data_IF_296615187202
#
_entry.id   IF_296615187202
#
_cell.length_a   1.000
_cell.length_b   1.000
_cell.length_c   1.000
_cell.angle_alpha   90.00
_cell.angle_beta   90.00
_cell.angle_gamma   90.00
#
_symmetry.space_group_name_H-M   'P 1'
#
loop_
_entity.id
_entity.type
_entity.pdbx_description
1 polymer ?
#
# COMPACT_ATOMS: atom_id res chain seq x y z
N UNK A 1 45.28 -36.27 -73.50
CA UNK A 1 45.16 -35.05 -73.57
C UNK A 1 43.45 -34.47 -73.51
N UNK A 2 42.86 -35.05 -73.19
CA UNK A 2 41.13 -35.00 -73.07
C UNK A 2 40.86 -34.83 -71.37
N UNK A 3 41.95 -35.72 -70.41
CA UNK A 3 41.69 -35.44 -69.52
C UNK A 3 42.29 -34.33 -68.43
N UNK A 4 43.46 -33.83 -68.88
CA UNK A 4 43.94 -32.47 -68.35
C UNK A 4 43.17 -31.47 -68.66
N UNK A 5 42.55 -31.32 -69.61
CA UNK A 5 41.54 -30.18 -70.11
C UNK A 5 40.37 -30.15 -69.90
N UNK A 6 39.80 -31.26 -69.22
CA UNK A 6 38.45 -31.29 -68.08
C UNK A 6 39.22 -31.06 -66.96
N UNK A 7 39.90 -30.82 -66.34
CA UNK A 7 40.77 -31.19 -65.07
C UNK A 7 41.10 -29.08 -64.67
N UNK A 8 41.88 -28.62 -65.96
CA UNK A 8 41.79 -27.09 -66.01
C UNK A 8 40.51 -26.25 -66.27
N UNK A 9 39.48 -26.74 -66.62
CA UNK A 9 38.35 -26.25 -67.01
C UNK A 9 37.13 -26.38 -65.93
N UNK A 10 37.70 -27.26 -65.04
CA UNK A 10 36.76 -27.68 -63.68
C UNK A 10 37.49 -26.58 -62.65
N UNK A 11 38.28 -27.26 -62.72
CA UNK A 11 39.55 -25.75 -61.62
C UNK A 11 38.92 -24.44 -61.88
N UNK A 12 39.32 -23.77 -63.36
CA UNK A 12 38.97 -22.57 -63.56
C UNK A 12 37.28 -21.98 -63.22
N UNK A 13 36.77 -22.99 -63.55
CA UNK A 13 34.95 -22.65 -63.22
C UNK A 13 34.98 -22.31 -61.73
N UNK A 14 35.81 -23.68 -60.86
CA UNK A 14 35.89 -23.19 -59.15
C UNK A 14 36.42 -21.98 -58.81
N UNK A 15 37.33 -21.21 -59.35
CA UNK A 15 38.20 -20.16 -59.27
C UNK A 15 37.29 -19.06 -59.54
N UNK A 16 36.77 -18.94 -60.30
CA UNK A 16 35.61 -17.65 -61.02
C UNK A 16 34.31 -18.39 -59.91
N UNK A 17 33.94 -19.16 -59.69
CA UNK A 17 32.80 -19.31 -58.48
C UNK A 17 33.90 -18.66 -57.45
N UNK A 18 34.50 -18.91 -56.92
CA UNK A 18 35.01 -18.13 -55.55
C UNK A 18 35.52 -16.91 -55.55
N UNK A 19 35.86 -16.15 -57.29
CA UNK A 19 36.07 -15.00 -56.97
C UNK A 19 34.86 -14.33 -57.37
N UNK A 20 33.72 -14.65 -57.98
CA UNK A 20 32.11 -13.95 -57.78
C UNK A 20 31.65 -13.90 -56.51
N UNK A 21 31.80 -15.25 -55.49
CA UNK A 21 31.23 -15.49 -53.92
C UNK A 21 32.11 -14.77 -53.31
N UNK A 22 33.74 -14.38 -53.36
CA UNK A 22 34.80 -13.34 -52.71
C UNK A 22 33.69 -11.61 -53.17
N UNK A 23 33.84 -11.78 -54.12
CA UNK A 23 33.39 -9.86 -54.72
C UNK A 23 31.85 -9.50 -54.44
N UNK A 24 31.03 -10.61 -53.96
CA UNK A 24 29.22 -10.48 -53.67
C UNK A 24 29.70 -10.39 -52.18
N UNK A 25 30.30 -11.30 -51.64
CA UNK A 25 30.41 -10.96 -50.13
C UNK A 25 31.34 -9.81 -49.93
N UNK A 26 32.15 -9.78 -50.21
CA UNK A 26 32.76 -8.25 -50.39
C UNK A 26 32.49 -7.08 -50.72
N UNK A 27 31.27 -6.74 -51.63
CA UNK A 27 29.92 -6.31 -51.49
C UNK A 27 29.11 -5.79 -50.80
N UNK A 28 28.75 -6.86 -50.36
CA UNK A 28 27.39 -6.95 -48.70
C UNK A 28 28.15 -6.62 -47.89
N UNK A 29 29.70 -6.66 -47.77
CA UNK A 29 30.36 -6.58 -46.30
C UNK A 29 30.58 -4.73 -46.50
N UNK A 30 30.99 -4.10 -47.79
CA UNK A 30 30.98 -2.76 -48.18
C UNK A 30 29.71 -2.00 -47.63
N UNK A 31 28.72 -3.10 -47.63
CA UNK A 31 27.57 -2.10 -48.27
C UNK A 31 26.89 -1.92 -46.50
N UNK A 32 27.65 -3.24 -45.69
CA UNK A 32 27.11 -2.89 -43.88
C UNK A 32 28.26 -2.23 -43.53
N UNK A 33 29.46 -1.75 -44.08
CA UNK A 33 30.07 -1.14 -43.35
C UNK A 33 29.43 0.58 -43.53
N UNK A 34 28.95 0.73 -44.55
CA UNK A 34 28.54 2.28 -45.16
C UNK A 34 27.12 2.53 -44.20
N UNK A 35 26.27 1.54 -44.32
CA UNK A 35 25.50 1.51 -42.99
C UNK A 35 25.93 1.44 -42.07
N UNK A 36 26.73 1.18 -41.25
CA UNK A 36 27.36 1.17 -39.57
C UNK A 36 28.20 2.48 -39.80
N UNK A 37 28.39 3.17 -40.63
CA UNK A 37 29.26 4.56 -40.88
C UNK A 37 27.93 5.60 -40.55
N UNK A 38 26.71 5.96 -41.47
CA UNK A 38 25.93 6.20 -41.60
C UNK A 38 25.39 6.53 -39.96
N UNK A 39 24.61 4.96 -39.21
CA UNK A 39 24.52 5.06 -38.08
C UNK A 39 25.31 5.60 -36.94
N UNK A 40 26.92 5.30 -37.36
CA UNK A 40 27.51 5.94 -36.12
C UNK A 40 28.01 7.60 -36.20
N UNK A 41 27.65 8.30 -37.57
CA UNK A 41 27.72 9.72 -37.68
C UNK A 41 25.99 10.15 -37.04
N UNK A 42 25.19 9.39 -37.39
CA UNK A 42 23.62 10.04 -36.58
C UNK A 42 23.86 9.84 -35.31
N UNK A 43 24.57 8.46 -34.55
CA UNK A 43 24.82 8.32 -33.39
C UNK A 43 25.78 10.03 -32.13
N UNK A 44 26.86 9.81 -33.05
CA UNK A 44 27.49 11.15 -32.85
C UNK A 44 26.92 12.37 -32.78
N UNK A 45 25.81 12.74 -33.84
CA UNK A 45 25.05 14.20 -33.97
C UNK A 45 24.18 13.91 -32.66
N UNK A 46 23.76 12.74 -32.61
CA UNK A 46 22.51 12.68 -31.06
C UNK A 46 22.88 13.07 -30.18
N UNK A 47 23.90 12.37 -29.79
CA UNK A 47 25.24 12.77 -28.80
C UNK A 47 25.43 14.38 -28.36
N UNK A 48 26.04 14.62 -28.95
CA UNK A 48 25.98 16.28 -29.20
C UNK A 48 24.93 17.13 -28.88
N UNK A 49 24.00 16.32 -29.72
CA UNK A 49 22.54 17.26 -29.08
C UNK A 49 21.68 17.31 -27.15
N UNK A 50 22.12 15.94 -27.24
CA UNK A 50 22.28 15.14 -25.53
C UNK A 50 22.99 16.24 -24.75
N UNK A 51 24.97 16.38 -25.16
CA UNK A 51 25.35 17.38 -24.59
C UNK A 51 25.10 18.10 -24.15
N UNK A 52 24.61 18.84 -25.28
CA UNK A 52 24.00 20.65 -25.41
C UNK A 52 22.60 20.61 -24.13
N UNK A 53 21.88 19.71 -24.68
CA UNK A 53 21.02 19.38 -23.41
C UNK A 53 21.20 19.15 -22.06
N UNK A 54 22.04 18.57 -21.69
CA UNK A 54 22.61 18.54 -20.22
C UNK A 54 23.09 20.00 -19.97
N UNK A 55 23.84 20.73 -20.70
CA UNK A 55 24.47 21.68 -20.36
C UNK A 55 23.36 22.70 -20.39
N UNK A 56 22.27 23.11 -21.14
CA UNK A 56 21.44 23.73 -20.76
C UNK A 56 20.57 23.34 -19.34
N UNK A 57 20.36 22.37 -19.05
CA UNK A 57 19.92 21.83 -17.76
C UNK A 57 20.31 21.97 -16.57
N UNK A 58 22.04 21.85 -16.69
CA UNK A 58 22.44 22.23 -15.84
C UNK A 58 22.93 23.91 -15.25
N UNK A 59 22.62 24.68 -16.80
CA UNK A 59 22.65 25.84 -16.79
C UNK A 59 21.18 26.50 -15.96
N UNK A 60 19.48 25.61 -16.21
CA UNK A 60 18.81 26.25 -15.72
C UNK A 60 18.87 25.47 -14.02
N UNK A 61 19.93 24.02 -13.95
CA UNK A 61 19.58 24.44 -12.25
C UNK A 61 20.54 25.12 -11.64
N UNK A 62 21.28 25.96 -12.15
CA UNK A 62 21.84 26.45 -11.36
C UNK A 62 21.48 27.96 -11.04
N UNK A 63 20.97 28.58 -12.25
CA UNK A 63 19.55 29.62 -12.29
C UNK A 63 18.88 29.28 -10.96
N UNK A 64 17.93 28.37 -10.98
CA UNK A 64 16.99 27.84 -9.91
C UNK A 64 17.17 27.83 -8.74
N UNK A 65 18.25 27.41 -8.47
CA UNK A 65 18.97 27.54 -7.19
C UNK A 65 19.58 28.44 -6.67
N UNK A 66 19.71 29.94 -7.84
CA UNK A 66 20.11 31.18 -7.00
C UNK A 66 18.60 31.83 -6.92
N UNK A 67 17.65 31.70 -7.93
CA UNK A 67 16.23 31.76 -7.66
C UNK A 67 15.65 31.30 -5.91
N UNK A 68 16.00 30.19 -5.57
CA UNK A 68 15.97 29.44 -4.52
C UNK A 68 16.59 30.47 -3.15
N UNK A 69 17.74 30.78 -3.36
CA UNK A 69 18.24 31.26 -2.51
C UNK A 69 17.64 33.08 -2.53
N UNK A 70 17.61 33.65 -3.45
CA UNK A 70 16.96 35.14 -3.34
C UNK A 70 15.30 35.12 -2.69
N UNK A 71 14.64 34.24 -3.01
CA UNK A 71 13.20 33.73 -2.54
C UNK A 71 13.73 32.97 -0.99
N UNK A 72 14.59 32.53 -0.65
CA UNK A 72 15.00 32.59 1.18
C UNK A 72 15.23 33.72 1.63
N UNK A 73 15.67 34.46 1.04
CA UNK A 73 16.86 35.85 1.86
C UNK A 73 15.18 36.34 1.55
N UNK A 74 14.46 37.08 0.92
CA UNK A 74 13.35 37.86 0.51
C UNK A 74 12.06 36.97 1.75
N UNK A 75 11.68 35.53 1.83
CA UNK A 75 11.09 35.10 3.20
C UNK A 75 12.01 35.68 4.29
N UNK A 76 13.11 35.54 4.65
CA UNK A 76 13.76 36.41 5.95
C UNK A 76 13.60 37.72 6.24
N UNK A 77 13.71 38.37 4.87
CA UNK A 77 13.15 40.02 5.36
C UNK A 77 11.65 40.18 5.71
N UNK A 78 10.59 39.41 5.18
CA UNK A 78 9.05 39.29 5.36
C UNK A 78 9.06 38.59 6.45
N UNK A 79 9.54 37.15 7.14
CA UNK A 79 9.44 36.94 8.70
C UNK A 79 10.25 37.92 9.46
N UNK A 80 11.10 38.99 9.06
CA UNK A 80 11.62 40.33 10.20
C UNK A 80 10.66 41.13 10.05
N UNK A 81 9.76 41.33 9.21
CA UNK A 81 8.87 42.55 9.01
C UNK A 81 7.76 41.89 9.76
N UNK A 82 7.67 40.62 9.81
CA UNK A 82 6.22 40.22 10.44
C UNK A 82 6.39 40.28 12.04
N UNK A 83 7.48 39.98 12.38
CA UNK A 83 7.63 40.59 13.37
C UNK A 83 7.96 41.40 14.51
N UNK A 84 8.02 42.52 13.34
CA UNK A 84 7.83 44.09 13.84
C UNK A 84 6.32 44.37 13.38
N UNK A 85 5.57 43.66 12.39
CA UNK A 85 4.32 44.62 13.03
C UNK A 85 3.41 44.06 13.94
N UNK A 86 3.90 42.65 14.59
CA UNK A 86 3.23 41.88 15.82
C UNK A 86 3.78 42.54 16.37
N UNK A 87 5.21 43.01 17.23
CA UNK A 87 5.15 43.99 17.80
C UNK A 87 4.60 44.98 18.20
N UNK A 88 4.44 46.09 17.22
CA UNK A 88 3.68 47.27 16.74
C UNK A 88 2.18 47.29 17.12
N UNK A 89 1.56 46.15 16.52
CA UNK A 89 0.52 45.32 16.64
C UNK A 89 0.13 45.79 18.43
N UNK A 90 1.16 45.45 19.37
CA UNK A 90 0.74 44.71 20.94
C UNK A 90 1.34 46.48 21.40
N UNK A 91 2.06 47.12 20.81
CA UNK A 91 2.35 48.90 21.12
C UNK A 91 0.67 49.32 21.04
N UNK A 92 0.28 49.38 19.93
CA UNK A 92 -1.51 50.05 19.80
C UNK A 92 -2.11 49.27 20.62
N UNK A 93 -2.31 47.83 21.11
CA UNK A 93 -3.17 47.57 21.99
C UNK A 93 -2.98 48.46 22.98
N UNK A 94 -1.71 48.24 23.16
CA UNK A 94 -1.46 48.94 24.88
C UNK A 94 -1.83 50.41 24.99
N UNK A 95 -1.55 51.20 24.10
CA UNK A 95 -2.14 52.61 24.13
C UNK A 95 -3.50 52.60 23.69
N UNK A 96 -4.28 51.53 23.06
CA UNK A 96 -5.82 51.63 23.12
C UNK A 96 -6.46 51.41 24.66
N UNK A 97 -5.51 50.72 25.64
CA UNK A 97 -6.20 50.31 26.89
C UNK A 97 -5.80 51.63 27.82
N UNK A 98 -4.62 52.60 27.73
CA UNK A 98 -4.29 53.91 28.12
C UNK A 98 -5.38 54.49 28.05
N UNK A 99 -5.71 55.00 26.72
CA UNK A 99 -6.62 55.68 25.91
C UNK A 99 -7.99 55.43 26.84
N UNK A 100 -8.38 54.22 26.68
CA UNK A 100 -9.48 53.98 27.27
C UNK A 100 -9.68 54.15 29.10
N UNK A 101 -9.00 53.99 29.79
CA UNK A 101 -8.42 54.54 31.15
C UNK A 101 -8.38 55.69 30.87
N UNK A 102 -7.80 56.81 30.43
CA UNK A 102 -7.66 58.01 30.54
C UNK A 102 -9.30 58.56 29.83
N UNK A 103 -9.98 58.03 29.34
CA UNK A 103 -11.46 58.41 29.01
C UNK A 103 -12.51 58.18 29.95
N UNK A 104 -12.39 56.92 30.91
CA UNK A 104 -12.87 56.93 32.37
C UNK A 104 -12.32 57.67 32.79
N UNK A 105 -10.86 57.83 33.09
CA UNK A 105 -10.70 59.03 34.09
C UNK A 105 -11.61 60.65 33.91
N UNK A 106 -11.69 60.63 32.51
CA UNK A 106 -11.64 61.99 32.08
C UNK A 106 -13.66 61.95 32.07
N UNK A 107 -14.27 61.09 31.97
CA UNK A 107 -15.57 60.67 32.85
C UNK A 107 -15.91 61.14 34.02
N UNK A 108 -15.15 61.14 34.77
CA UNK A 108 -15.06 60.77 36.34
C UNK A 108 -15.04 62.34 36.76
N UNK A 109 -14.00 62.77 36.33
CA UNK A 109 -13.55 64.09 36.37
C UNK A 109 -14.85 65.03 35.93
N UNK A 110 -15.62 64.76 34.84
CA UNK A 110 -16.71 65.97 34.57
C UNK A 110 -17.78 65.63 34.92
N UNK A 111 -18.13 64.26 35.56
CA UNK A 111 -19.21 64.27 36.60
C UNK A 111 -18.66 64.63 37.97
N UNK A 112 -17.70 65.00 38.44
CA UNK A 112 -17.30 65.53 39.62
C UNK A 112 -17.08 66.87 39.38
N UNK A 113 -16.68 67.52 38.55
CA UNK A 113 -17.09 68.94 37.98
C UNK A 113 -18.40 69.93 37.81
N UNK A 114 -19.49 68.25 37.29
CA UNK A 114 -20.67 68.86 37.34
C UNK A 114 -21.40 69.03 38.62
N UNK A 115 -21.02 67.77 38.99
CA UNK A 115 -21.74 68.31 41.00
C UNK A 115 -20.96 69.46 41.90
N UNK A 116 -19.78 69.74 41.65
CA UNK A 116 -19.56 70.99 42.11
C UNK A 116 -20.20 72.29 41.65
N UNK A 117 -20.46 72.24 40.37
CA UNK A 117 -21.23 73.29 39.52
C UNK A 117 -22.47 73.20 40.08
N UNK A 118 -23.41 71.67 40.55
CA UNK A 118 -24.63 71.98 40.97
C UNK A 118 -25.37 72.51 42.42
N UNK A 119 -23.94 72.59 43.09
CA UNK A 119 -23.49 73.07 45.09
C UNK A 119 -23.55 74.06 44.54
N UNK A 120 -22.81 74.77 43.57
CA UNK A 120 -22.59 76.12 43.73
C UNK A 120 -23.67 76.86 43.04
N UNK A 121 -24.69 76.40 42.01
CA UNK A 121 -26.10 76.89 41.76
C UNK A 121 -27.08 76.40 43.03
N UNK A 122 -26.79 75.56 44.23
CA UNK A 122 -27.99 75.65 44.96
C UNK A 122 -26.70 76.53 46.10
N UNK A 123 -25.56 76.92 46.36
CA UNK A 123 -25.58 77.96 47.69
C UNK A 123 -25.56 79.37 46.71
N UNK A 124 -25.64 79.80 45.51
CA UNK A 124 -26.21 80.89 44.85
C UNK A 124 -27.34 81.29 44.96
N UNK A 125 -28.61 80.08 44.65
CA UNK A 125 -29.70 80.27 44.96
C UNK A 125 -30.25 80.42 46.45
N UNK A 126 -29.67 80.15 47.59
CA UNK A 126 -29.88 79.72 48.83
C UNK A 126 -29.20 81.52 49.45
N UNK A 127 -28.31 82.09 48.51
CA UNK A 127 -27.71 83.75 48.72
C UNK A 127 -28.50 84.20 48.32
N UNK A 128 -29.12 83.57 47.15
CA UNK A 128 -30.06 84.58 46.71
C UNK A 128 -31.70 84.95 47.70
N UNK A 129 -32.22 83.80 47.91
CA UNK A 129 -32.94 83.98 48.42
C UNK A 129 -32.77 84.44 50.20
N UNK A 130 -31.41 84.34 50.50
CA UNK A 130 -31.07 84.98 51.64
C UNK A 130 -31.11 86.56 51.39
N UNK A 131 -30.87 87.16 50.31
CA UNK A 131 -30.81 88.66 49.47
C UNK A 131 -32.17 89.02 49.64
N UNK A 132 -33.00 88.22 49.09
CA UNK A 132 -34.18 88.94 49.31
C UNK A 132 -34.98 88.61 50.56
N UNK A 133 -35.01 88.12 51.16
CA UNK A 133 -35.16 88.09 52.85
C UNK A 133 -34.78 89.09 53.69
N UNK A 134 -33.36 89.48 53.22
CA UNK A 134 -32.48 90.76 53.34
C UNK A 134 -33.55 91.93 52.87
N UNK A 135 -33.32 92.08 51.61
CA UNK A 135 -34.22 93.08 50.61
C UNK A 135 -35.33 93.64 51.77
N UNK A 136 -36.59 92.48 52.10
CA UNK A 136 -38.04 92.61 52.11
C UNK A 136 -37.65 93.16 54.17
N UNK A 137 -36.32 92.86 54.41
CA UNK A 137 -36.41 93.62 55.80
C UNK A 137 -35.69 94.89 55.82
N UNK A 138 -35.03 95.12 54.54
CA UNK A 138 -34.60 96.49 54.49
C UNK A 138 -36.00 97.42 54.00
N UNK A 139 -36.89 96.71 52.86
CA UNK A 139 -38.13 97.49 52.73
C UNK A 139 -39.27 97.75 53.91
N UNK A 140 -39.02 96.67 55.24
CA UNK A 140 -39.31 97.12 55.80
C UNK A 140 -38.75 98.62 57.24
N UNK A 141 -37.43 98.13 56.60
CA UNK A 141 -36.76 99.38 57.44
C UNK A 141 -36.56 101.02 56.95
N UNK A 142 -37.29 101.01 55.29
CA UNK A 142 -37.49 101.77 54.81
C UNK A 142 -38.33 102.29 55.71
N UNK A 143 -39.76 101.45 55.22
CA UNK A 143 -41.34 101.81 56.02
C UNK A 143 -41.00 102.73 57.01
N UNK A 144 -40.02 102.00 58.35
CA UNK A 144 -39.14 102.75 59.36
C UNK A 144 -38.57 103.91 59.67
N UNK A 145 -37.55 103.88 58.32
CA UNK A 145 -37.06 105.30 57.71
C UNK A 145 -38.44 106.35 57.29
N UNK A 146 -39.15 106.01 56.55
CA UNK A 146 -39.86 106.61 55.98
C UNK A 146 -40.99 107.77 56.93
N UNK A 147 -40.89 107.68 58.28
CA UNK A 147 -41.86 108.03 59.27
C UNK A 147 -40.17 109.32 59.91
N UNK A 148 -39.34 108.98 59.96
CA UNK A 148 -37.81 109.52 60.35
C UNK A 148 -38.09 110.45 58.66
N UNK A 149 -38.12 110.20 57.79
CA UNK A 149 -37.51 110.75 56.40
C UNK A 149 -38.48 112.15 56.08
N UNK A 150 -39.60 112.05 56.45
CA UNK A 150 -40.19 113.51 57.22
C UNK A 150 -39.03 114.59 57.84
N UNK A 151 -38.24 114.14 58.35
CA UNK A 151 -37.37 114.57 58.93
C UNK A 151 -35.94 114.76 58.34
N UNK A 152 -36.01 114.00 57.23
CA UNK A 152 -34.69 114.45 56.70
C UNK A 152 -34.72 115.07 55.07
N UNK A 153 -35.55 115.63 55.01
CA UNK A 153 -35.17 116.84 53.79
C UNK A 153 -33.73 117.49 53.71
N UNK A 154 -33.16 117.47 54.62
CA UNK A 154 -31.52 117.58 54.81
C UNK A 154 -31.02 117.15 53.65
N UNK A 155 -31.37 115.40 53.70
CA UNK A 155 -30.73 114.57 53.20
C UNK A 155 -30.94 114.50 51.33
N UNK A 156 -31.24 115.18 51.06
CA UNK A 156 -32.14 115.72 49.03
C UNK A 156 -30.67 116.44 48.97
N UNK A 157 -29.60 116.83 49.74
CA UNK A 157 -28.58 117.66 48.87
C UNK A 157 -27.41 116.50 48.61
N UNK A 158 -27.48 115.27 49.61
CA UNK A 158 -26.77 114.16 49.30
C UNK A 158 -26.84 112.99 47.94
N UNK A 159 -28.18 113.38 47.49
CA UNK A 159 -28.59 112.44 46.92
C UNK A 159 -28.12 112.64 45.10
N UNK A 160 -27.85 114.22 44.85
CA UNK A 160 -27.33 114.82 43.60
C UNK A 160 -25.68 113.95 43.42
N UNK A 161 -25.34 113.79 44.60
CA UNK A 161 -23.87 113.35 44.71
C UNK A 161 -23.43 111.82 43.76
N UNK A 162 -24.49 110.79 44.27
CA UNK A 162 -25.16 109.16 44.08
C UNK A 162 -25.02 109.05 42.38
N UNK A 163 -26.29 110.16 42.11
CA UNK A 163 -26.68 109.92 40.84
C UNK A 163 -25.36 109.48 39.85
N UNK A 164 -24.34 111.07 39.87
CA UNK A 164 -23.50 110.98 39.16
C UNK A 164 -22.43 109.69 39.18
N UNK A 165 -22.12 109.06 40.07
CA UNK A 165 -21.41 108.01 40.23
C UNK A 165 -21.89 106.56 39.52
N UNK A 166 -23.69 106.86 39.50
CA UNK A 166 -24.00 105.27 39.10
C UNK A 166 -24.46 105.43 37.33
N UNK A 167 -24.02 106.84 36.84
CA UNK A 167 -24.27 106.93 35.48
C UNK A 167 -22.81 106.52 34.67
N UNK A 168 -21.97 106.72 35.53
CA UNK A 168 -20.73 106.73 35.02
C UNK A 168 -20.09 105.21 35.47
N UNK A 169 -20.75 104.15 36.32
CA UNK A 169 -20.59 102.87 36.20
C UNK A 169 -21.54 102.25 34.89
N UNK A 170 -22.57 102.76 35.29
CA UNK A 170 -23.88 101.94 33.59
C UNK A 170 -23.34 102.19 32.21
N UNK A 171 -22.72 103.15 31.89
CA UNK A 171 -21.84 103.78 30.92
C UNK A 171 -20.14 102.79 30.61
N UNK A 172 -19.45 102.71 32.10
CA UNK A 172 -18.52 101.68 31.41
C UNK A 172 -18.93 99.94 31.01
N UNK A 173 -19.93 99.75 31.91
CA UNK A 173 -20.76 98.58 31.43
C UNK A 173 -20.83 98.26 30.36
N UNK A 174 -21.75 98.73 30.04
CA UNK A 174 -22.48 99.08 28.42
C UNK A 174 -21.45 98.76 27.26
N UNK A 175 -20.55 99.89 27.39
CA UNK A 175 -19.38 99.14 26.37
C UNK A 175 -18.50 98.03 26.50
N UNK A 176 -18.21 97.42 27.86
CA UNK A 176 -17.96 95.85 28.16
C UNK A 176 -18.54 95.35 27.74
N UNK A 177 -20.01 95.01 27.86
CA UNK A 177 -21.11 94.59 27.13
C UNK A 177 -20.88 94.51 25.37
N UNK A 178 -20.61 95.81 24.53
CA UNK A 178 -20.46 96.10 23.75
C UNK A 178 -19.43 94.96 22.74
N UNK A 179 -18.14 95.57 23.47
CA UNK A 179 -17.12 94.70 23.27
C UNK A 179 -17.14 93.30 23.48
N UNK A 180 -17.69 92.49 24.46
CA UNK A 180 -18.28 91.49 24.62
C UNK A 180 -18.93 90.29 23.60
N UNK A 181 -20.15 91.26 23.39
CA UNK A 181 -20.67 90.77 21.97
C UNK A 181 -20.69 91.06 20.52
N UNK A 182 -19.09 92.02 20.86
CA UNK A 182 -18.47 91.78 19.59
C UNK A 182 -17.73 90.61 19.62
N UNK A 183 -16.85 90.14 20.34
CA UNK A 183 -16.10 89.13 20.33
C UNK A 183 -16.94 87.82 20.39
N UNK A 184 -18.28 87.82 20.63
CA UNK A 184 -19.19 86.68 20.82
C UNK A 184 -19.33 86.50 19.27
N UNK A 185 -20.16 87.37 18.71
CA UNK A 185 -20.51 87.49 16.85
C UNK A 185 -19.48 87.19 16.23
N UNK A 186 -17.83 87.64 16.50
CA UNK A 186 -16.66 87.29 15.82
C UNK A 186 -16.76 85.55 16.34
N UNK A 187 -16.47 84.79 17.44
CA UNK A 187 -16.16 83.90 18.13
C UNK A 187 -18.02 82.67 16.63
N UNK A 188 -18.80 83.19 16.86
CA UNK A 188 -19.66 82.81 16.12
C UNK A 188 -19.72 82.60 14.44
N UNK A 189 -18.78 83.74 13.80
CA UNK A 189 -18.49 83.78 12.67
C UNK A 189 -17.88 82.28 12.65
N UNK A 190 -16.60 82.48 13.23
CA UNK A 190 -15.23 81.29 13.18
C UNK A 190 -15.59 79.95 13.26
N UNK A 191 -16.66 79.62 14.29
CA UNK A 191 -17.63 78.63 14.43
C UNK A 191 -18.01 78.20 13.43
N UNK A 192 -18.92 78.92 12.74
CA UNK A 192 -19.47 79.05 11.55
C UNK A 192 -18.66 78.82 10.07
N UNK A 193 -17.78 79.41 10.32
CA UNK A 193 -16.78 78.88 8.84
C UNK A 193 -16.20 77.15 9.02
N UNK A 194 -15.85 76.66 10.64
CA UNK A 194 -15.53 75.28 11.08
C UNK A 194 -16.45 75.16 10.84
N UNK A 195 -17.36 74.85 11.13
CA UNK A 195 -18.60 73.72 11.00
C UNK A 195 -18.63 73.55 9.61
N UNK A 196 -18.92 74.85 9.02
CA UNK A 196 -18.85 74.65 7.08
C UNK A 196 -17.80 73.96 6.60
N UNK A 197 -16.52 74.13 7.25
CA UNK A 197 -15.35 73.08 6.69
C UNK A 197 -15.58 71.65 6.95
N UNK A 198 -15.75 71.38 8.10
CA UNK A 198 -15.66 69.91 8.38
C UNK A 198 -17.35 69.40 7.83
N UNK A 199 -17.99 70.09 7.65
CA UNK A 199 -19.07 69.88 6.47
C UNK A 199 -18.54 69.48 4.90
N UNK A 200 -18.14 69.93 4.19
CA UNK A 200 -17.53 69.66 3.62
C UNK A 200 -16.23 68.23 3.45
N UNK A 201 -15.63 68.83 4.29
CA UNK A 201 -14.88 67.74 4.71
C UNK A 201 -15.39 65.87 4.94
N UNK A 202 -16.77 66.19 5.59
CA UNK A 202 -17.48 65.00 6.07
C UNK A 202 -17.94 64.76 4.77
N UNK A 203 -18.57 65.91 3.77
CA UNK A 203 -19.32 65.17 2.32
C UNK A 203 -17.97 64.70 1.73
N UNK A 204 -16.63 64.85 1.83
CA UNK A 204 -15.78 64.21 0.73
C UNK A 204 -15.39 62.80 1.23
N UNK A 205 -15.45 62.80 2.74
CA UNK A 205 -14.71 61.32 2.96
C UNK A 205 -16.23 60.94 2.50
N UNK A 206 -17.16 60.73 3.20
CA UNK A 206 -18.99 59.91 2.49
C UNK A 206 -18.78 59.41 1.25
N UNK A 207 -18.49 60.74 0.33
CA UNK A 207 -18.45 60.28 -0.54
C UNK A 207 -17.32 59.43 -1.33
N UNK A 208 -15.68 59.54 -1.09
CA UNK A 208 -14.81 58.19 -1.22
C UNK A 208 -15.54 57.03 -0.63
N UNK A 209 -16.15 57.00 0.36
CA UNK A 209 -16.66 55.80 1.10
C UNK A 209 -17.65 54.75 0.75
N UNK A 210 -18.39 55.82 -0.17
CA UNK A 210 -19.47 55.65 -1.54
C UNK A 210 -18.65 54.84 -2.61
N UNK A 211 -17.94 55.59 -3.05
CA UNK A 211 -17.51 55.30 -4.05
C UNK A 211 -16.24 54.21 -4.01
N UNK A 212 -15.48 53.75 -2.95
CA UNK A 212 -15.13 52.13 -2.45
C UNK A 212 -16.06 51.04 -1.83
N UNK A 213 -17.01 51.53 -1.19
CA UNK A 213 -18.20 50.71 -1.53
C UNK A 213 -18.58 50.03 -2.57
N UNK A 214 -19.24 50.89 -3.73
CA UNK A 214 -19.46 50.21 -4.95
C UNK A 214 -18.42 49.51 -5.48
N UNK A 215 -17.29 50.26 -5.23
CA UNK A 215 -15.90 49.61 -6.21
C UNK A 215 -16.03 48.06 -5.64
N UNK A 216 -15.53 48.07 -4.37
CA UNK A 216 -15.63 46.51 -3.45
C UNK A 216 -16.57 45.72 -4.29
N UNK A 217 -18.09 46.20 -4.43
CA UNK A 217 -19.35 45.32 -4.73
C UNK A 217 -19.03 45.03 -5.87
N UNK A 218 -18.59 45.69 -6.96
CA UNK A 218 -18.34 45.69 -8.06
C UNK A 218 -17.08 43.96 -8.00
N UNK A 219 -16.50 44.50 -7.38
CA UNK A 219 -14.98 43.40 -7.05
C UNK A 219 -15.35 42.13 -7.41
N UNK A 220 -16.30 42.24 -5.71
CA UNK A 220 -17.25 40.70 -5.02
C UNK A 220 -17.70 40.15 -6.49
N UNK A 221 -18.47 40.66 -7.33
CA UNK A 221 -19.32 40.32 -8.01
C UNK A 221 -18.14 39.11 -9.48
N UNK A 222 -17.22 40.39 -9.78
CA UNK A 222 -16.13 39.42 -10.45
C UNK A 222 -15.66 38.47 -9.77
N UNK A 223 -15.49 38.36 -8.68
CA UNK A 223 -14.87 37.22 -8.08
C UNK A 223 -15.47 36.14 -7.94
N UNK A 224 -16.92 36.28 -7.48
CA UNK A 224 -17.52 35.24 -7.34
C UNK A 224 -17.95 34.72 -9.07
N UNK A 225 -17.84 35.86 -10.09
CA UNK A 225 -17.89 34.71 -11.08
C UNK A 225 -16.78 34.31 -11.81
N UNK A 226 -15.53 34.63 -11.42
CA UNK A 226 -14.31 33.45 -11.71
C UNK A 226 -14.52 32.23 -10.74
N UNK A 227 -15.45 32.72 -9.81
CA UNK A 227 -15.42 31.19 -8.71
C UNK A 227 -16.28 30.24 -9.58
N UNK A 228 -17.46 30.79 -9.76
CA UNK A 228 -18.24 30.07 -10.80
C UNK A 228 -17.36 29.21 -11.88
N UNK A 229 -16.67 30.00 -12.38
CA UNK A 229 -15.82 29.37 -13.66
C UNK A 229 -14.70 28.21 -13.62
N UNK A 230 -14.37 28.44 -12.45
CA UNK A 230 -13.51 27.60 -11.74
C UNK A 230 -14.20 26.42 -11.45
N UNK A 231 -15.39 26.15 -10.61
CA UNK A 231 -16.49 25.78 -10.10
C UNK A 231 -17.14 24.65 -10.93
N UNK A 232 -17.22 25.13 -11.94
CA UNK A 232 -17.82 24.47 -13.37
C UNK A 232 -16.74 24.36 -14.24
N UNK A 233 -15.35 24.52 -14.07
CA UNK A 233 -14.19 23.66 -14.50
C UNK A 233 -14.02 22.97 -13.78
N UNK A 234 -13.82 22.35 -12.60
CA UNK A 234 -13.79 21.49 -11.64
C UNK A 234 -14.43 20.33 -11.87
N UNK A 235 -16.41 20.47 -12.04
CA UNK A 235 -17.31 19.76 -12.15
C UNK A 235 -17.17 19.24 -14.06
N UNK A 236 -16.02 19.77 -14.70
CA UNK A 236 -16.11 18.90 -15.65
C UNK A 236 -14.92 18.21 -15.91
N UNK A 237 -13.57 18.64 -14.95
CA UNK A 237 -12.74 17.89 -15.04
C UNK A 237 -12.96 16.18 -13.86
N UNK A 238 -14.19 16.45 -13.15
CA UNK A 238 -14.10 15.45 -11.98
C UNK A 238 -14.98 14.62 -13.32
N UNK A 239 -16.08 14.84 -13.81
CA UNK A 239 -16.59 14.33 -14.84
C UNK A 239 -15.53 13.26 -15.80
N UNK A 240 -14.81 13.87 -16.36
CA UNK A 240 -13.26 13.53 -16.92
C UNK A 240 -12.63 12.12 -16.26
N UNK A 241 -12.76 12.89 -15.29
CA UNK A 241 -12.09 11.75 -14.07
C UNK A 241 -12.69 10.33 -13.52
N UNK A 242 -13.74 10.76 -13.58
CA UNK A 242 -14.89 9.76 -13.36
C UNK A 242 -14.82 8.93 -14.29
N UNK A 243 -14.99 9.20 -16.11
CA UNK A 243 -14.99 8.52 -16.95
C UNK A 243 -13.81 7.70 -17.21
N UNK A 244 -12.30 8.68 -17.27
CA UNK A 244 -10.89 7.72 -17.27
C UNK A 244 -11.43 6.56 -16.38
N UNK A 245 -11.53 6.80 -15.17
CA UNK A 245 -11.22 6.02 -13.67
C UNK A 245 -12.66 4.61 -14.30
N UNK A 246 -13.10 4.81 -14.78
CA UNK A 246 -14.57 3.40 -15.59
C UNK A 246 -13.62 2.94 -16.26
N UNK A 247 -13.09 3.79 -17.59
CA UNK A 247 -12.16 3.31 -18.49
C UNK A 247 -11.60 2.19 -17.79
N UNK A 248 -10.61 2.50 -16.84
CA UNK A 248 -9.57 2.06 -16.42
C UNK A 248 -9.83 0.69 -15.37
N UNK A 249 -11.24 1.16 -15.20
CA UNK A 249 -11.22 -0.68 -14.03
C UNK A 249 -12.15 -1.45 -15.07
N UNK A 250 -12.88 -0.98 -16.64
CA UNK A 250 -13.09 -1.91 -17.56
C UNK A 250 -11.82 -2.90 -17.93
N UNK A 251 -10.84 -2.20 -18.40
CA UNK A 251 -9.52 -2.70 -18.88
C UNK A 251 -9.14 -3.38 -18.00
N UNK A 252 -8.54 -3.04 -16.57
CA UNK A 252 -8.09 -3.92 -15.41
C UNK A 252 -8.83 -4.91 -15.30
N UNK A 253 -10.50 -5.31 -15.70
CA UNK A 253 -11.05 -5.96 -15.30
C UNK A 253 -10.84 -6.63 -16.43
N UNK A 254 -10.69 -6.36 -17.68
CA UNK A 254 -10.08 -7.56 -18.77
C UNK A 254 -9.03 -7.55 -18.82
N UNK A 255 -7.90 -7.22 -18.11
CA UNK A 255 -6.60 -7.83 -17.90
C UNK A 255 -6.50 -9.04 -17.05
N UNK A 256 -7.28 -8.99 -15.76
CA UNK A 256 -7.40 -9.91 -14.61
C UNK A 256 -7.99 -11.27 -15.37
N UNK A 257 -9.04 -10.95 -16.43
CA UNK A 257 -9.97 -12.18 -16.84
C UNK A 257 -8.78 -12.71 -17.99
N UNK A 258 -7.57 -11.94 -18.65
CA UNK A 258 -6.82 -12.47 -19.67
C UNK A 258 -5.68 -12.93 -18.87
N UNK A 259 -5.29 -12.38 -17.25
CA UNK A 259 -4.54 -13.20 -16.75
C UNK A 259 -5.12 -14.95 -16.33
N UNK A 260 -6.34 -14.68 -15.62
CA UNK A 260 -6.86 -15.82 -14.75
C UNK A 260 -6.85 -16.72 -16.26
N UNK A 261 -7.21 -16.43 -17.78
CA UNK A 261 -6.88 -17.56 -18.45
C UNK A 261 -5.44 -17.80 -18.86
N UNK A 262 -4.46 -17.00 -18.86
CA UNK A 262 -2.98 -16.97 -18.88
C UNK A 262 -2.81 -18.07 -17.93
N UNK A 263 -3.05 -18.28 -16.65
CA UNK A 263 -2.70 -19.16 -15.25
C UNK A 263 -3.53 -20.47 -15.78
N UNK A 264 -4.84 -20.69 -16.30
CA UNK A 264 -4.98 -21.60 -16.67
C UNK A 264 -4.61 -22.60 -17.83
N UNK A 265 -4.14 -21.66 -18.97
CA UNK A 265 -3.37 -22.24 -20.00
C UNK A 265 -2.15 -22.66 -19.64
N UNK A 266 -1.48 -21.57 -18.63
CA UNK A 266 0.26 -22.76 -18.19
C UNK A 266 0.17 -23.67 -17.32
N UNK A 267 -1.32 -23.51 -16.25
CA UNK A 267 -1.20 -24.95 -15.92
C UNK A 267 -1.77 -26.07 -16.92
N UNK A 268 -2.22 -26.01 -17.89
CA UNK A 268 -2.70 -26.95 -18.56
C UNK A 268 -1.29 -27.28 -19.64
N UNK A 269 -0.69 -26.63 -20.03
CA UNK A 269 0.53 -26.72 -20.42
C UNK A 269 1.75 -27.23 -19.64
N UNK A 270 2.04 -26.84 -18.50
CA UNK A 270 2.66 -27.26 -17.26
C UNK A 270 2.58 -29.10 -16.95
N UNK A 271 1.50 -29.11 -17.08
CA UNK A 271 0.60 -30.67 -16.94
C UNK A 271 0.90 -31.26 -18.01
N UNK A 272 0.32 -31.26 -18.92
CA UNK A 272 0.99 -32.08 -20.40
C UNK A 272 2.75 -31.52 -20.55
N UNK A 273 3.35 -31.22 -20.24
CA UNK A 273 4.60 -31.28 -20.35
C UNK A 273 5.25 -31.69 -19.09
N UNK A 274 4.73 -32.44 -18.34
CA UNK A 274 4.89 -33.38 -17.66
C UNK A 274 4.65 -34.74 -17.70
N UNK A 275 3.21 -34.94 -18.36
CA UNK A 275 3.18 -36.52 -19.28
C UNK A 275 4.70 -36.42 -19.85
N UNK A 276 4.46 -35.57 -20.80
CA UNK A 276 5.79 -35.99 -22.19
C UNK A 276 7.09 -36.47 -21.71
N UNK A 277 7.80 -35.13 -19.94
CA UNK A 277 9.08 -36.00 -19.59
C UNK A 277 9.37 -37.63 -18.64
N UNK A 278 7.83 -37.74 -18.18
CA UNK A 278 7.60 -39.14 -17.61
C UNK A 278 7.38 -39.94 -18.54
N UNK A 279 6.75 -39.68 -19.17
CA UNK A 279 6.84 -41.20 -21.14
C UNK A 279 8.21 -41.62 -21.41
N UNK A 280 9.11 -40.06 -21.55
CA UNK A 280 10.67 -40.34 -22.15
C UNK A 280 11.12 -41.28 -21.37
N UNK A 281 11.50 -40.99 -19.73
CA UNK A 281 12.09 -41.50 -18.76
C UNK A 281 11.44 -43.24 -18.78
N UNK A 282 10.79 -43.52 -18.59
CA UNK A 282 10.40 -44.76 -18.57
C UNK A 282 10.17 -45.52 -19.71
N UNK A 283 10.22 -45.43 -20.74
CA UNK A 283 10.64 -45.83 -22.36
C UNK A 283 12.08 -45.99 -22.48
N UNK A 284 13.04 -44.78 -21.93
CA UNK A 284 14.16 -45.28 -21.64
C UNK A 284 14.70 -46.29 -20.96
N UNK A 285 14.21 -46.26 -19.95
CA UNK A 285 14.58 -47.12 -18.57
C UNK A 285 14.32 -48.79 -18.87
N UNK A 286 12.71 -48.73 -19.41
CA UNK A 286 12.18 -50.27 -20.27
C UNK A 286 13.59 -50.62 -20.82
N UNK A 287 13.84 -49.88 -21.86
CA UNK A 287 14.57 -50.32 -22.89
C UNK A 287 16.41 -50.47 -22.45
N UNK A 288 16.89 -49.86 -21.41
CA UNK A 288 17.80 -50.30 -20.42
C UNK A 288 17.97 -51.37 -20.20
N UNK A 289 16.83 -51.79 -19.47
CA UNK A 289 16.44 -52.74 -18.49
C UNK A 289 16.35 -54.21 -19.83
N UNK A 290 15.80 -54.07 -20.97
CA UNK A 290 15.60 -54.85 -21.66
C UNK A 290 17.32 -55.44 -22.43
N UNK A 291 18.13 -54.05 -22.37
CA UNK A 291 19.73 -54.27 -23.19
C UNK A 291 20.35 -54.87 -22.15
N UNK A 292 20.73 -54.41 -20.63
CA UNK A 292 21.15 -55.26 -19.74
C UNK A 292 21.35 -56.33 -19.26
N UNK A 293 19.70 -56.79 -19.29
CA UNK A 293 19.07 -58.15 -19.30
C UNK A 293 19.02 -59.07 -20.25
N UNK A 294 19.28 -58.71 -21.72
CA UNK A 294 19.89 -59.45 -23.00
C UNK A 294 20.64 -60.65 -22.74
N UNK A 295 22.02 -60.39 -21.64
CA UNK A 295 22.91 -61.94 -21.51
C UNK A 295 22.28 -63.04 -20.63
N UNK A 296 22.70 -64.35 -21.13
CA UNK A 296 22.14 -65.41 -20.43
C UNK A 296 22.32 -65.62 -18.87
N UNK A 297 22.97 -64.70 -18.26
CA UNK A 297 23.74 -64.33 -16.93
C UNK A 297 22.61 -63.40 -15.81
N UNK A 298 21.42 -62.76 -16.64
CA UNK A 298 20.75 -62.12 -15.73
C UNK A 298 19.30 -62.19 -16.48
N UNK A 299 18.82 -63.35 -17.60
CA UNK A 299 17.51 -63.70 -17.56
C UNK A 299 16.39 -63.89 -16.99
N UNK A 300 16.99 -64.51 -15.81
CA UNK A 300 15.59 -65.01 -14.53
C UNK A 300 15.24 -63.92 -13.83
N UNK A 301 16.27 -62.62 -14.24
CA UNK A 301 15.65 -61.35 -12.89
C UNK A 301 14.71 -60.55 -13.69
N UNK A 302 14.55 -60.89 -15.03
CA UNK A 302 13.72 -59.43 -15.88
C UNK A 302 12.66 -59.66 -16.06
N UNK A 303 11.92 -60.81 -15.03
CA UNK A 303 10.38 -60.53 -14.87
C UNK A 303 10.21 -59.45 -13.45
N UNK A 304 11.00 -59.92 -12.35
CA UNK A 304 10.75 -59.36 -11.45
C UNK A 304 11.37 -57.63 -11.46
N UNK A 305 12.57 -57.32 -12.35
CA UNK A 305 12.34 -56.20 -13.08
C UNK A 305 11.24 -54.85 -13.32
N UNK A 306 10.89 -55.42 -14.44
CA UNK A 306 9.67 -55.16 -14.79
C UNK A 306 8.48 -55.07 -13.67
N UNK A 307 8.33 -56.30 -13.19
CA UNK A 307 7.06 -55.95 -11.63
C UNK A 307 7.29 -54.76 -11.33
N UNK A 308 8.39 -54.78 -10.71
CA UNK A 308 9.17 -53.71 -10.03
C UNK A 308 8.52 -52.63 -10.52
N UNK A 309 9.44 -51.91 -11.94
CA UNK A 309 8.67 -50.75 -12.36
C UNK A 309 7.18 -50.89 -12.88
N UNK A 310 6.53 -51.72 -13.49
CA UNK A 310 4.78 -51.23 -12.85
C UNK A 310 4.58 -50.97 -11.90
N UNK A 311 5.13 -51.19 -10.57
CA UNK A 311 4.75 -50.63 -9.40
C UNK A 311 4.70 -49.72 -8.62
N UNK A 312 6.20 -49.30 -9.45
CA UNK A 312 6.64 -47.59 -9.21
C UNK A 312 6.41 -46.84 -10.37
N UNK A 313 5.49 -47.19 -11.18
CA UNK A 313 4.67 -46.15 -12.12
C UNK A 313 3.24 -45.63 -11.33
N UNK A 314 2.57 -46.83 -10.94
CA UNK A 314 1.48 -46.81 -10.43
C UNK A 314 1.67 -45.96 -9.13
N UNK A 315 2.54 -46.24 -8.45
CA UNK A 315 2.58 -45.38 -7.02
C UNK A 315 3.49 -43.82 -7.37
N UNK A 316 3.81 -43.75 -8.67
CA UNK A 316 4.11 -42.10 -9.50
C UNK A 316 2.80 -41.56 -9.40
N UNK A 317 1.98 -42.09 -10.49
CA UNK A 317 0.58 -41.81 -10.63
C UNK A 317 -0.17 -41.29 -10.11
N UNK A 318 -0.37 -42.39 -8.72
CA UNK A 318 -0.92 -42.13 -7.33
C UNK A 318 -0.12 -40.62 -6.44
N UNK A 319 1.17 -40.57 -6.29
CA UNK A 319 1.91 -39.57 -6.02
C UNK A 319 1.02 -38.28 -6.88
N UNK A 320 0.92 -38.22 -8.14
CA UNK A 320 0.80 -37.26 -8.66
C UNK A 320 -0.57 -36.69 -8.72
N UNK A 321 -1.70 -37.52 -9.13
CA UNK A 321 -3.17 -37.29 -8.51
C UNK A 321 -3.46 -36.74 -7.14
N UNK A 322 -2.44 -36.91 -6.43
CA UNK A 322 -2.67 -36.28 -4.77
C UNK A 322 -2.02 -35.43 -4.55
N UNK A 323 -1.12 -34.87 -5.39
CA UNK A 323 -0.36 -33.41 -5.33
C UNK A 323 -0.84 -32.08 -6.30
N UNK A 324 -2.09 -32.09 -6.97
CA UNK A 324 -2.63 -31.58 -7.85
C UNK A 324 -3.24 -30.44 -7.96
N UNK A 325 -3.54 -30.26 -6.31
CA UNK A 325 -4.58 -28.78 -5.82
C UNK A 325 -3.64 -28.06 -5.23
N UNK A 326 -2.27 -28.31 -4.74
CA UNK A 326 -1.71 -27.11 -4.51
C UNK A 326 -0.31 -26.71 -5.27
N UNK A 327 0.25 -25.69 -5.59
CA UNK A 327 1.56 -24.94 -6.19
C UNK A 327 2.75 -24.99 -5.06
N UNK A 328 2.68 -24.79 -4.00
CA UNK A 328 3.31 -24.96 -3.16
C UNK A 328 3.71 -26.11 -2.67
N UNK A 329 3.07 -27.67 -3.28
CA UNK A 329 3.89 -28.57 -2.93
C UNK A 329 4.25 -29.49 -4.38
N UNK A 330 4.30 -28.12 -5.51
CA UNK A 330 5.50 -29.08 -6.31
C UNK A 330 7.27 -29.40 -6.26
N UNK A 331 7.88 -28.76 -5.32
CA UNK A 331 8.93 -28.78 -5.56
C UNK A 331 9.32 -30.39 -4.26
N UNK A 332 8.15 -30.13 -3.54
CA UNK A 332 8.03 -31.41 -2.57
C UNK A 332 7.49 -32.66 -3.34
N UNK A 333 7.10 -32.88 -4.53
CA UNK A 333 6.38 -33.59 -5.58
C UNK A 333 7.60 -34.31 -6.17
N UNK A 334 8.08 -33.32 -6.66
CA UNK A 334 9.13 -33.90 -7.91
C UNK A 334 10.29 -34.46 -6.53
N UNK A 335 10.81 -33.63 -5.77
CA UNK A 335 11.50 -34.20 -4.83
C UNK A 335 11.08 -35.64 -4.56
N UNK A 336 9.81 -36.35 -3.86
CA UNK A 336 9.78 -37.18 -3.75
C UNK A 336 9.73 -38.85 -5.03
N UNK A 337 9.13 -37.70 -6.10
CA UNK A 337 8.67 -38.58 -7.00
C UNK A 337 10.99 -39.14 -7.89
N UNK A 338 11.25 -37.92 -7.53
CA UNK A 338 12.80 -38.39 -7.86
C UNK A 338 13.59 -39.33 -6.81
N UNK A 339 13.38 -39.44 -5.52
CA UNK A 339 13.71 -40.34 -4.77
C UNK A 339 13.20 -41.35 -5.13
N UNK A 340 11.65 -41.77 -5.23
CA UNK A 340 11.40 -43.38 -5.73
C UNK A 340 12.36 -43.62 -6.59
N UNK A 341 12.36 -42.78 -7.79
CA UNK A 341 12.69 -43.39 -9.13
C UNK A 341 14.76 -43.14 -8.74
N UNK A 342 15.16 -43.16 -8.43
CA UNK A 342 16.55 -43.19 -7.60
C UNK A 342 16.83 -44.39 -6.79
N UNK A 343 15.77 -44.48 -5.86
CA UNK A 343 15.38 -45.78 -4.49
C UNK A 343 15.39 -47.35 -6.00
N UNK A 344 14.52 -46.84 -6.81
CA UNK A 344 14.15 -48.30 -7.77
C UNK A 344 15.43 -48.21 -8.14
N UNK A 345 16.30 -47.45 -8.94
CA UNK A 345 17.47 -47.30 -10.18
C UNK A 345 18.70 -48.11 -8.98
N UNK A 346 18.65 -47.75 -7.60
CA UNK A 346 19.86 -48.37 -6.73
C UNK A 346 19.47 -50.05 -6.48
N UNK A 347 18.13 -50.22 -6.26
CA UNK A 347 17.59 -51.45 -5.86
C UNK A 347 17.42 -52.62 -7.40
N UNK A 348 17.19 -51.97 -8.21
CA UNK A 348 17.75 -52.56 -9.60
C UNK A 348 19.18 -52.75 -10.01
N UNK A 349 20.19 -52.03 -9.75
CA UNK A 349 21.29 -52.32 -9.70
C UNK A 349 21.92 -52.94 -8.82
N UNK A 350 21.70 -53.09 -7.59
CA UNK A 350 21.83 -54.14 -6.71
C UNK A 350 21.46 -55.82 -7.08
N UNK A 351 19.95 -56.05 -7.98
CA UNK A 351 19.81 -56.95 -7.80
C UNK A 351 20.32 -57.54 -8.90
N UNK A 352 20.66 -56.70 -10.12
CA UNK A 352 21.57 -56.99 -10.98
C UNK A 352 22.82 -57.28 -11.01
N UNK A 353 23.63 -56.49 -10.23
CA UNK A 353 25.11 -56.79 -9.61
C UNK A 353 24.82 -58.50 -8.90
N UNK A 354 23.79 -58.71 -7.73
CA UNK A 354 23.68 -59.93 -7.46
C UNK A 354 23.07 -60.99 -7.97
N UNK A 355 23.01 -60.68 -9.19
CA UNK A 355 22.48 -61.68 -10.03
C UNK A 355 23.97 -62.21 -10.85
N UNK A 356 24.80 -61.17 -10.99
CA UNK A 356 26.22 -61.28 -11.64
C UNK A 356 27.23 -62.17 -10.93
N UNK A 357 26.89 -61.42 -9.63
CA UNK A 357 28.17 -62.36 -8.70
C UNK A 357 27.53 -63.84 -7.99
N UNK A 358 26.11 -63.93 -8.34
CA UNK A 358 25.56 -65.34 -7.84
C UNK A 358 25.94 -66.21 -9.20
N UNK A 359 25.94 -65.67 -10.08
CA UNK A 359 25.94 -67.05 -11.35
C UNK A 359 26.99 -67.74 -11.24
N UNK A 360 27.27 -68.67 -10.71
CA UNK A 360 28.01 -69.89 -10.83
C UNK A 360 27.85 -70.20 -11.86
N UNK A 361 29.39 -70.72 -13.00
CA UNK A 361 29.11 -70.86 -13.99
C UNK A 361 29.04 -73.22 -14.28
N UNK A 362 27.65 -73.22 -14.30
CA UNK A 362 27.59 -74.53 -14.29
C UNK A 362 28.18 -75.51 -15.14
N UNK A 363 28.50 -74.66 -16.45
CA UNK A 363 29.46 -75.08 -17.39
C UNK A 363 30.66 -75.54 -16.68
N UNK A 364 31.34 -74.68 -16.24
CA UNK A 364 32.60 -75.08 -15.89
C UNK A 364 32.86 -76.24 -14.60
N UNK A 365 32.02 -76.19 -13.55
CA UNK A 365 31.70 -76.99 -12.65
C UNK A 365 31.34 -78.46 -13.04
N UNK A 366 30.13 -78.45 -14.01
CA UNK A 366 30.52 -79.71 -14.48
C UNK A 366 31.37 -80.09 -15.24
N UNK A 367 32.25 -79.37 -15.96
CA UNK A 367 33.50 -80.17 -16.89
C UNK A 367 34.26 -80.49 -15.69
N UNK A 368 34.61 -79.82 -14.98
CA UNK A 368 35.81 -80.35 -13.26
C UNK A 368 35.03 -81.48 -12.73
N UNK A 369 33.79 -81.62 -12.12
CA UNK A 369 32.86 -82.70 -11.72
C UNK A 369 33.37 -83.90 -12.63
N UNK A 370 33.10 -83.74 -14.15
CA UNK A 370 33.62 -84.92 -15.20
C UNK A 370 35.21 -85.30 -15.18
N UNK A 371 35.83 -84.11 -15.44
CA UNK A 371 37.32 -83.93 -15.04
C UNK A 371 37.68 -85.16 -13.99
N UNK A 372 37.51 -84.47 -12.65
CA UNK A 372 37.86 -85.34 -11.25
C UNK A 372 36.95 -86.64 -11.24
N UNK A 373 35.98 -87.07 -12.12
CA UNK A 373 35.41 -88.43 -12.11
C UNK A 373 36.12 -89.28 -13.11
N UNK A 374 36.85 -88.79 -14.28
CA UNK A 374 37.56 -89.19 -15.42
C UNK A 374 38.98 -89.82 -14.56
N UNK A 375 39.70 -88.73 -13.62
CA UNK A 375 40.85 -89.28 -13.23
C UNK A 375 40.79 -89.56 -11.50
N UNK A 376 39.22 -90.04 -11.22
CA UNK A 376 39.81 -90.74 -10.30
C UNK A 376 39.25 -92.61 -10.86
N UNK A 377 38.73 -92.28 -11.56
CA UNK A 377 38.07 -94.18 -12.36
C UNK A 377 40.06 -94.08 -12.71
N UNK A 378 40.69 -93.07 -13.49
CA UNK A 378 42.04 -94.22 -14.02
C UNK A 378 43.10 -93.65 -12.44
N UNK A 379 42.80 -93.50 -11.39
CA UNK A 379 43.30 -93.82 -10.16
C UNK A 379 43.31 -95.32 -9.71
N UNK A 380 42.08 -95.48 -10.17
CA UNK A 380 41.67 -96.71 -9.90
C UNK A 380 42.34 -97.86 -10.34
N UNK A 381 42.23 -97.52 -11.88
CA UNK A 381 42.79 -98.21 -12.77
C UNK A 381 44.38 -98.45 -12.75
N UNK A 382 45.14 -97.42 -12.26
CA UNK A 382 46.29 -97.48 -12.01
C UNK A 382 47.28 -98.03 -10.72
N UNK A 383 46.19 -98.51 -9.55
CA UNK A 383 46.29 -98.72 -8.22
C UNK A 383 45.87 -100.42 -8.75
N UNK A 384 44.92 -100.97 -9.65
CA UNK A 384 45.38 -102.45 -10.07
C UNK A 384 46.02 -103.26 -11.06
N UNK A 385 46.81 -102.17 -11.37
CA UNK A 385 47.38 -102.73 -12.55
C UNK A 385 49.32 -103.53 -11.26
N UNK A 386 48.71 -103.78 -10.45
CA UNK A 386 49.91 -104.54 -9.74
C UNK A 386 49.53 -106.23 -9.06
N UNK A 387 49.49 -106.77 -9.59
CA UNK A 387 49.00 -108.51 -9.27
C UNK A 387 48.42 -109.13 -10.65
N UNK A 388 49.29 -109.98 -10.77
CA UNK A 388 49.39 -110.84 -12.05
C UNK A 388 47.91 -111.83 -11.66
N UNK A 389 47.19 -111.72 -12.65
CA UNK A 389 46.87 -113.20 -13.61
C UNK A 389 47.34 -114.64 -12.95
N UNK A 390 46.48 -115.61 -12.91
CA UNK A 390 45.00 -116.00 -13.82
C UNK A 390 44.30 -117.28 -13.15
N UNK A 391 43.10 -117.37 -14.20
CA UNK A 391 42.75 -118.98 -13.98
C UNK A 391 42.17 -119.39 -12.66
N UNK A 392 41.06 -120.25 -12.53
CA UNK A 392 39.62 -120.67 -13.77
C UNK A 392 38.54 -121.04 -12.75
N UNK A 393 37.60 -120.62 -13.25
CA UNK A 393 36.33 -121.22 -13.70
C UNK A 393 35.91 -122.55 -12.73
N UNK A 394 34.85 -122.90 -11.99
CA UNK A 394 33.49 -123.56 -12.42
C UNK A 394 33.02 -123.17 -10.82
N UNK A 395 31.42 -123.74 -11.40
CA UNK A 395 30.49 -123.86 -10.38
C UNK A 395 29.99 -123.11 -9.25
N UNK A 396 28.78 -122.43 -9.06
CA UNK A 396 27.31 -122.89 -9.41
C UNK A 396 26.77 -123.62 -7.58
N UNK A 397 25.63 -121.90 -6.93
CA UNK A 397 24.55 -122.96 -6.56
C UNK A 397 25.37 -123.32 -4.90
N UNK A 398 24.12 -123.05 -4.20
CA UNK A 398 23.33 -122.14 -3.58
C UNK A 398 23.43 -122.06 -2.23
N UNK A 399 22.50 -120.93 -1.76
CA UNK A 399 21.67 -121.18 -0.42
C UNK A 399 21.72 -121.09 1.03
N UNK A 400 21.78 -120.43 1.81
CA UNK A 400 21.62 -119.99 3.21
C UNK A 400 22.64 -119.20 4.21
N UNK A 401 22.05 -118.44 5.01
CA UNK A 401 20.81 -118.24 5.35
C UNK A 401 20.97 -116.93 6.47
N UNK A 402 20.53 -115.93 6.54
CA UNK A 402 20.13 -115.03 7.63
C UNK A 402 20.94 -115.06 9.09
N UNK A 403 21.49 -113.89 9.40
CA UNK A 403 21.47 -113.77 10.69
C UNK A 403 22.16 -112.57 11.04
N UNK A 404 21.97 -111.57 11.27
CA UNK A 404 22.22 -110.29 12.41
C UNK A 404 23.22 -109.63 11.95
N UNK A 405 24.22 -108.28 11.74
CA UNK A 405 23.17 -107.12 12.26
C UNK A 405 22.92 -105.80 11.76
N UNK A 406 21.65 -104.94 11.59
CA UNK A 406 21.30 -104.47 12.49
C UNK A 406 21.72 -102.91 13.19
N UNK A 407 21.15 -101.91 12.59
CA UNK A 407 20.86 -100.87 13.40
C UNK A 407 20.09 -99.45 12.08
N UNK A 408 18.66 -99.11 12.60
CA UNK A 408 17.71 -99.17 13.23
C UNK A 408 16.55 -98.31 12.95
N UNK A 409 15.30 -98.98 12.06
CA UNK A 409 14.18 -97.96 12.58
C UNK A 409 13.63 -98.13 13.74
N UNK A 410 13.32 -96.51 14.10
CA UNK A 410 12.04 -96.21 15.16
C UNK A 410 11.31 -95.66 14.17
N UNK A 411 10.12 -96.14 13.70
CA UNK A 411 8.92 -96.69 14.74
C UNK A 411 8.54 -95.54 15.79
N UNK A 412 7.11 -95.21 15.82
CA UNK A 412 5.96 -95.60 15.09
C UNK A 412 4.44 -94.08 15.14
N UNK A 413 4.06 -94.04 14.48
CA UNK A 413 2.83 -93.86 14.43
C UNK A 413 2.23 -93.10 15.84
N UNK A 414 1.45 -92.03 15.80
CA UNK A 414 0.48 -92.05 16.30
C UNK A 414 -1.22 -91.46 15.36
N UNK A 415 -2.18 -92.00 15.02
CA UNK A 415 -3.31 -91.71 14.95
C UNK A 415 -4.50 -92.51 16.31
N UNK A 416 -4.98 -91.49 16.69
CA UNK A 416 -6.25 -91.49 17.25
C UNK A 416 -6.80 -91.11 18.41
N UNK A 417 -7.55 -89.83 18.46
CA UNK A 417 -8.73 -89.68 19.63
C UNK A 417 -8.57 -89.44 21.15
N UNK A 418 -8.45 -87.87 21.20
CA UNK A 418 -10.42 -87.56 21.91
C UNK A 418 -10.17 -85.78 22.24
N UNK A 419 -11.16 -85.90 21.61
CA UNK A 419 -12.60 -84.92 22.74
C UNK A 419 -12.01 -83.85 22.66
N UNK A 420 -12.18 -82.15 22.20
CA UNK A 420 -12.93 -81.06 22.60
C UNK A 420 -13.01 -80.01 21.96
N UNK A 421 -13.70 -79.77 20.90
CA UNK A 421 -14.35 -78.20 20.79
C UNK A 421 -13.82 -77.00 21.40
N UNK A 422 -13.84 -75.56 21.17
CA UNK A 422 -14.55 -74.88 19.43
C UNK A 422 -13.75 -74.04 18.78
N UNK A 423 -14.14 -73.16 17.78
CA UNK A 423 -15.21 -73.85 16.67
C UNK A 423 -14.65 -72.44 15.62
N UNK A 424 -14.73 -72.81 14.08
CA UNK A 424 -14.59 -71.76 13.30
C UNK A 424 -16.13 -72.16 12.60
N UNK A 425 -16.56 -71.13 12.43
CA UNK A 425 -17.77 -71.04 11.48
C UNK A 425 -17.59 -69.64 10.88
N UNK A 426 -17.24 -69.37 9.18
CA UNK A 426 -17.10 -68.50 8.39
C UNK A 426 -18.77 -69.33 7.81
N UNK A 427 -19.42 -68.69 6.25
CA UNK A 427 -19.50 -67.15 6.58
C UNK A 427 -21.30 -66.87 5.73
N UNK A 428 -21.88 -65.53 5.68
CA UNK A 428 -23.18 -65.56 5.10
C UNK A 428 -23.40 -64.39 4.36
N UNK A 429 -23.46 -63.83 3.56
CA UNK A 429 -23.89 -63.23 2.51
C UNK A 429 -25.43 -63.43 2.29
N UNK A 430 -26.94 -62.76 2.58
CA UNK A 430 -28.20 -62.73 1.51
C UNK A 430 -29.22 -62.45 2.81
N UNK A 431 -29.61 -61.13 2.78
CA UNK A 431 -31.24 -60.47 2.61
C UNK A 431 -31.66 -60.83 3.42
N UNK A 432 -33.47 -60.79 3.49
CA UNK A 432 -34.02 -59.85 4.08
C UNK A 432 -35.10 -59.87 5.12
N UNK A 433 -35.69 -59.13 5.82
CA UNK A 433 -37.25 -58.75 5.83
C UNK A 433 -37.58 -58.90 7.57
N UNK A 434 -37.93 -57.79 7.88
CA UNK A 434 -39.46 -57.41 8.86
C UNK A 434 -39.73 -57.85 9.88
N UNK A 435 -40.04 -57.08 10.83
CA UNK A 435 -41.67 -56.89 11.48
C UNK A 435 -41.16 -58.21 13.22
N UNK A 436 -41.14 -57.05 14.27
CA UNK A 436 -42.43 -57.10 15.17
C UNK A 436 -42.13 -56.04 16.21
N UNK A 437 -42.90 -55.28 16.41
CA UNK A 437 -43.46 -54.74 17.35
C UNK A 437 -42.72 -53.90 18.40
N UNK A 438 -42.89 -52.99 19.64
CA UNK A 438 -43.72 -52.51 20.15
C UNK A 438 -43.47 -51.23 21.24
N UNK A 439 -43.80 -49.98 21.31
CA UNK A 439 -44.36 -49.37 22.42
C UNK A 439 -42.63 -49.33 23.25
N UNK A 440 -42.66 -47.82 24.16
CA UNK A 440 -43.34 -46.97 23.92
C UNK A 440 -42.71 -46.10 25.41
N UNK A 441 -42.66 -44.81 25.17
CA UNK A 441 -43.04 -44.08 26.50
C UNK A 441 -41.81 -44.35 27.52
N UNK A 442 -41.13 -42.77 27.84
CA UNK A 442 -41.81 -41.55 27.89
C UNK A 442 -40.62 -40.80 28.75
N UNK A 443 -40.11 -39.36 28.91
CA UNK A 443 -40.98 -38.43 28.78
C UNK A 443 -39.94 -37.16 29.33
N UNK A 444 -40.39 -35.95 29.11
CA UNK A 444 -39.76 -34.67 29.48
C UNK A 444 -38.99 -33.82 28.32
N UNK A 445 -39.17 -32.86 28.00
CA UNK A 445 -39.83 -31.84 27.93
C UNK A 445 -38.31 -30.74 28.41
N UNK A 446 -38.02 -29.50 27.60
CA UNK A 446 -38.64 -28.29 27.85
C UNK A 446 -38.30 -27.78 26.71
N UNK A 447 -38.88 -27.52 25.25
CA UNK A 447 -39.61 -26.18 25.26
C UNK A 447 -39.46 -24.76 25.66
N UNK A 448 -39.19 -23.90 24.52
CA UNK A 448 -40.02 -22.97 23.56
C UNK A 448 -39.12 -22.02 23.28
N UNK A 449 -38.68 -21.52 22.16
CA UNK A 449 -40.12 -20.24 21.24
C UNK A 449 -39.71 -19.31 21.25
N UNK A 450 -39.54 -18.82 20.27
CA UNK A 450 -39.91 -17.28 19.43
C UNK A 450 -40.83 -16.24 20.30
N UNK A 451 -40.39 -15.28 20.20
CA UNK A 451 -40.97 -13.77 19.71
C UNK A 451 -40.82 -12.60 18.81
N UNK A 452 -41.68 -12.59 17.94
CA UNK A 452 -41.40 -11.24 17.08
C UNK A 452 -41.71 -9.82 18.20
N UNK A 453 -41.16 -8.76 17.56
CA UNK A 453 -41.43 -7.86 17.95
C UNK A 453 -40.91 -6.61 16.99
N UNK A 454 -42.31 -5.99 16.81
CA UNK A 454 -41.55 -4.73 16.26
C UNK A 454 -40.92 -3.45 16.55
N UNK A 455 -40.45 -2.52 16.42
CA UNK A 455 -40.80 -1.34 16.72
C UNK A 455 -39.74 -0.56 15.86
N UNK A 456 -40.88 0.37 15.09
CA UNK A 456 -40.55 1.42 14.24
C UNK A 456 -40.44 2.63 15.31
N UNK A 457 -39.56 3.88 15.59
CA UNK A 457 -39.87 5.31 15.05
C UNK A 457 -38.50 5.83 15.12
N UNK A 458 -38.46 7.37 14.88
CA UNK A 458 -37.94 8.38 14.31
C UNK A 458 -37.78 9.09 14.20
N UNK A 459 -36.85 10.14 13.65
CA UNK A 459 -36.47 11.61 13.57
C UNK A 459 -35.04 11.98 13.73
N UNK A 460 -34.48 12.44 13.88
CA UNK A 460 -34.87 14.16 12.82
C UNK A 460 -33.47 15.01 11.77
N UNK A 461 -34.12 15.89 11.36
CA UNK A 461 -33.59 16.70 10.17
C UNK A 461 -32.33 17.08 10.08
N UNK A 462 -31.67 17.47 9.33
CA UNK A 462 -30.50 18.85 9.09
C UNK A 462 -31.54 19.22 7.54
N UNK A 463 -32.20 20.54 8.05
CA UNK A 463 -32.52 22.01 6.64
C UNK A 463 -31.69 22.46 6.32
#
# INVERSE_FOLDING_TARGET
MSDLFDRAEAFKHSTERLVNNLSSSSKAAQEKLEEIEERSERLLQESENIHDSLSSIAAQTDNLTAASKAIGDQMGDVMEQSKAISEQSKEIARAQEELKAGQEGMRDAVDAGMAMVEESYRSLGDGMDRLKEGAASIEKGIRAVGDVMSTKMDGVQQTADDIGSVAGKSLENQKQLLEGQEKAVRGLTDLYSFLAKALDESRETIQKLANFGQQQQQELLVRQEEIRHAHDHLIQNSHFILEAQEEFRAKQANIFAALDKLYVLHNAILVESRFIKAFFFYCCISFLIYMLTSAKQTFAIRGQLYFGLCITIVLEIGIIKLGADDFNRQFWVLSKVLLLRSVFLAAAVAQMLHSIFTFKDYGVLNHNLLQTLVEKVRAIEGNASCGDRMYAAYSSGTDRSLGNYSWIVEELLDEVDSKVDPDYVAPKQIRPRNHALLEGIGENSITWSDSRKYNLRPRIRQR
#
